data_IF_430598027229
#
_entry.id   IF_430598027229
#
_cell.length_a   1.000
_cell.length_b   1.000
_cell.length_c   1.000
_cell.angle_alpha   90.00
_cell.angle_beta   90.00
_cell.angle_gamma   90.00
#
_symmetry.space_group_name_H-M   'P 1'
#
loop_
_entity.id
_entity.type
_entity.pdbx_description
1 polymer ?
#
# COMPACT_ATOMS: atom_id res chain seq x y z
N UNK A 1 6.32 32.76 13.14
CA UNK A 1 6.71 31.69 12.98
C UNK A 1 5.65 30.29 12.20
N UNK A 2 6.17 30.92 10.93
CA UNK A 2 5.88 29.56 9.75
C UNK A 2 6.22 28.29 9.67
N UNK A 3 5.45 27.20 10.42
CA UNK A 3 5.99 25.91 10.61
C UNK A 3 5.47 25.28 8.99
N UNK A 4 6.17 24.73 8.87
CA UNK A 4 6.33 23.21 7.67
C UNK A 4 6.88 22.33 7.82
N UNK A 5 5.39 21.36 8.04
CA UNK A 5 5.41 19.90 8.30
C UNK A 5 4.33 19.42 6.80
N UNK A 6 4.76 18.46 6.38
CA UNK A 6 4.40 17.50 5.04
C UNK A 6 2.83 18.11 4.50
N UNK A 7 2.62 19.64 4.64
CA UNK A 7 1.28 19.89 3.87
C UNK A 7 1.47 19.98 2.19
N UNK A 8 2.53 20.07 1.57
CA UNK A 8 2.74 19.95 0.36
C UNK A 8 2.69 18.75 -0.38
N UNK A 9 2.74 17.55 0.49
CA UNK A 9 2.26 15.89 -0.10
C UNK A 9 1.08 16.02 -1.19
N UNK A 10 0.28 16.75 -1.10
CA UNK A 10 -1.33 16.70 -1.23
C UNK A 10 -1.17 17.11 -2.57
N UNK A 11 -0.16 18.37 -2.46
CA UNK A 11 -0.03 19.21 -3.91
C UNK A 11 0.81 18.98 -5.03
N UNK A 12 2.25 18.12 -4.38
CA UNK A 12 3.05 17.42 -5.08
C UNK A 12 2.57 16.25 -5.78
N UNK A 13 1.81 15.65 -4.97
CA UNK A 13 1.14 14.89 -5.71
C UNK A 13 -0.15 14.90 -6.83
N UNK A 14 -0.92 15.64 -6.64
CA UNK A 14 -1.89 16.54 -7.54
C UNK A 14 -1.20 16.55 -8.53
N UNK A 15 -0.15 17.68 -8.93
CA UNK A 15 1.03 17.89 -9.80
C UNK A 15 1.95 17.01 -10.54
N UNK A 16 1.70 15.83 -10.14
CA UNK A 16 3.06 14.63 -10.12
C UNK A 16 3.81 14.42 -9.92
N UNK A 17 4.55 15.62 -8.86
CA UNK A 17 6.24 15.70 -8.28
C UNK A 17 5.98 14.64 -8.10
N UNK A 18 5.41 14.14 -7.45
CA UNK A 18 5.87 12.92 -5.94
C UNK A 18 5.16 11.71 -7.13
N UNK A 19 6.32 10.48 -6.89
CA UNK A 19 5.50 8.63 -7.50
C UNK A 19 5.18 8.26 -6.31
N UNK A 20 5.15 8.52 -5.08
CA UNK A 20 5.13 7.50 -3.77
C UNK A 20 5.31 8.07 -3.11
N UNK A 21 4.46 7.61 -1.87
CA UNK A 21 4.25 7.95 -0.15
C UNK A 21 4.60 6.81 0.76
N UNK A 22 5.10 6.80 2.02
CA UNK A 22 5.66 6.30 2.67
C UNK A 22 4.20 5.85 3.29
N UNK A 23 4.02 4.32 3.37
CA UNK A 23 3.04 4.13 3.74
C UNK A 23 3.18 2.90 5.78
N UNK A 24 4.36 2.62 5.52
CA UNK A 24 4.86 2.37 6.40
C UNK A 24 5.87 3.37 6.74
N UNK A 25 5.82 3.59 8.70
CA UNK A 25 6.57 4.63 9.22
C UNK A 25 6.64 3.93 10.56
N UNK A 26 8.06 4.42 10.92
CA UNK A 26 8.11 4.13 12.62
C UNK A 26 7.20 4.98 13.42
N UNK A 27 6.08 5.56 13.13
CA UNK A 27 5.02 6.31 13.70
C UNK A 27 3.80 6.22 13.79
N UNK A 28 3.32 6.32 12.56
CA UNK A 28 1.80 5.96 12.52
C UNK A 28 1.36 5.14 11.00
N UNK A 29 1.53 3.92 10.95
CA UNK A 29 1.44 3.64 9.43
C UNK A 29 -0.85 3.45 9.19
N UNK A 30 -0.81 3.35 10.30
CA UNK A 30 -2.45 3.52 10.20
C UNK A 30 -2.86 4.93 9.68
N UNK A 31 -2.58 6.16 10.31
CA UNK A 31 -2.67 7.23 9.34
C UNK A 31 -2.01 7.38 8.01
N UNK A 32 -1.05 7.29 7.90
CA UNK A 32 -0.33 7.03 6.64
C UNK A 32 -0.98 6.27 5.37
N UNK A 33 -1.57 5.16 5.79
CA UNK A 33 -2.65 4.16 4.95
C UNK A 33 -3.83 5.01 4.85
N UNK A 34 -4.53 5.85 5.45
CA UNK A 34 -5.69 6.35 5.84
C UNK A 34 -5.65 7.64 4.07
N UNK A 35 -4.55 7.99 4.49
CA UNK A 35 -4.31 9.40 3.38
C UNK A 35 -4.06 9.11 2.39
N UNK A 36 -3.17 7.84 1.91
CA UNK A 36 -2.68 6.94 0.98
C UNK A 36 -3.99 6.63 0.17
N UNK A 37 -4.77 6.32 0.64
CA UNK A 37 -5.79 5.28 0.21
C UNK A 37 -7.26 7.09 0.06
N UNK A 38 -7.03 8.09 0.40
CA UNK A 38 -7.75 9.27 0.31
C UNK A 38 -6.82 10.00 -1.08
N UNK A 39 -6.09 10.07 -1.57
CA UNK A 39 -4.68 10.39 -2.80
C UNK A 39 -5.61 9.45 -3.73
N UNK A 40 -5.57 8.22 -3.32
CA UNK A 40 -5.78 6.89 -4.30
C UNK A 40 -7.77 7.53 -4.85
N UNK A 41 -8.54 7.60 -3.92
CA UNK A 41 -9.59 7.50 -3.98
C UNK A 41 -9.93 8.91 -5.26
N UNK A 42 -9.64 10.19 -4.57
CA UNK A 42 -9.57 11.47 -5.31
C UNK A 42 -8.52 11.49 -6.64
N UNK A 43 -8.21 10.18 -7.26
CA UNK A 43 -8.30 9.98 -8.22
C UNK A 43 -6.60 10.14 -9.01
N UNK A 44 -5.81 10.29 -7.64
CA UNK A 44 -4.11 10.65 -7.89
C UNK A 44 -3.32 9.39 -7.52
N UNK A 45 -3.21 8.90 -8.20
CA UNK A 45 -2.02 7.47 -8.53
C UNK A 45 -0.91 7.82 -7.81
N UNK A 46 -0.30 7.20 -6.92
CA UNK A 46 0.75 7.29 -5.93
C UNK A 46 1.09 5.72 -5.66
N UNK A 47 2.45 5.55 -5.21
CA UNK A 47 3.09 4.38 -5.38
C UNK A 47 2.80 4.21 -3.19
N UNK A 48 2.59 2.99 -3.16
CA UNK A 48 3.13 2.65 -1.40
C UNK A 48 4.58 2.70 -1.54
N UNK A 49 5.23 3.43 -0.85
CA UNK A 49 6.61 3.39 -0.77
C UNK A 49 6.63 2.97 1.03
N UNK A 50 8.47 2.67 1.59
CA UNK A 50 8.47 3.33 2.53
C UNK A 50 10.18 3.19 2.57
N UNK A 51 10.67 4.07 3.65
CA UNK A 51 12.33 3.84 3.75
C UNK A 51 12.17 3.81 5.41
N UNK A 52 13.32 2.74 5.82
CA UNK A 52 13.10 2.71 7.32
C UNK A 52 13.88 4.37 8.13
N UNK A 53 14.10 5.22 7.03
CA UNK A 53 14.88 6.63 7.85
C UNK A 53 16.16 6.22 9.27
N UNK A 54 16.99 5.12 8.61
CA UNK A 54 17.34 4.37 9.97
C UNK A 54 18.99 5.76 10.21
N UNK A 55 18.03 5.94 11.17
CA UNK A 55 19.35 6.71 12.26
C UNK A 55 20.39 5.91 13.20
N UNK A 56 21.39 5.59 12.75
CA UNK A 56 22.46 4.63 13.48
C UNK A 56 22.92 5.64 14.68
N UNK A 57 21.96 6.14 15.78
CA UNK A 57 21.84 6.56 16.93
C UNK A 57 22.25 5.85 17.71
N UNK A 58 23.17 5.83 18.46
CA UNK A 58 23.32 4.92 19.84
C UNK A 58 22.68 4.72 20.98
N UNK A 59 21.64 5.91 20.90
CA UNK A 59 21.12 6.11 21.94
C UNK A 59 19.24 4.90 21.14
N UNK A 60 19.26 3.67 22.16
CA UNK A 60 18.08 3.27 21.65
C UNK A 60 16.88 3.55 22.15
N UNK A 61 16.77 4.63 21.38
CA UNK A 61 14.94 4.97 21.13
C UNK A 61 14.55 4.03 20.54
N UNK A 62 13.11 3.70 20.93
CA UNK A 62 12.46 2.92 20.16
C UNK A 62 11.67 3.55 18.94
N UNK A 63 11.60 4.42 18.79
CA UNK A 63 11.56 5.59 17.58
C UNK A 63 12.06 5.71 16.38
N UNK A 64 13.49 5.73 17.08
CA UNK A 64 14.70 6.37 16.24
C UNK A 64 16.07 5.77 15.90
N UNK A 65 15.75 4.01 16.62
CA UNK A 65 17.23 3.20 16.57
C UNK A 65 16.22 1.85 15.28
N UNK A 66 15.59 2.18 14.40
CA UNK A 66 15.46 1.12 13.44
C UNK A 66 16.83 0.96 12.83
N UNK A 67 17.33 -0.42 13.06
CA UNK A 67 18.59 -0.93 12.22
C UNK A 67 18.27 -1.06 10.52
N UNK A 68 18.96 -0.56 9.23
CA UNK A 68 18.61 -0.42 7.91
C UNK A 68 18.24 -1.79 7.72
N UNK A 69 17.31 -1.89 6.64
CA UNK A 69 16.41 -2.75 6.17
C UNK A 69 15.55 -3.07 7.24
N UNK A 70 14.91 -2.63 8.39
CA UNK A 70 13.82 -3.10 8.92
C UNK A 70 12.32 -2.86 8.42
N UNK A 71 11.89 -1.48 7.61
CA UNK A 71 11.26 -1.63 6.52
C UNK A 71 11.81 -1.44 5.48
N UNK A 72 11.13 -2.27 4.17
CA UNK A 72 11.61 -2.33 2.54
C UNK A 72 10.10 -1.97 2.05
N UNK A 73 10.74 -1.60 0.63
CA UNK A 73 9.91 -1.65 -0.50
C UNK A 73 10.31 -2.44 -1.54
N UNK A 74 9.73 -3.45 -1.78
CA UNK A 74 9.67 -4.11 -2.94
C UNK A 74 8.89 -3.68 -4.30
N UNK A 75 10.02 -3.83 -5.39
CA UNK A 75 9.58 -3.30 -6.49
C UNK A 75 9.63 -4.17 -7.87
N UNK A 76 8.46 -4.49 -8.25
CA UNK A 76 8.25 -5.53 -9.48
C UNK A 76 9.01 -4.35 -10.96
N UNK A 77 10.05 -4.79 -11.33
CA UNK A 77 10.76 -4.32 -12.35
C UNK A 77 10.71 -5.46 -13.71
N UNK A 78 11.03 -4.88 -14.71
CA UNK A 78 10.80 -5.66 -15.85
C UNK A 78 12.05 -5.89 -16.50
N UNK A 79 12.63 -7.03 -16.40
CA UNK A 79 14.24 -7.54 -16.94
C UNK A 79 15.17 -6.91 -15.85
N UNK A 80 16.06 -7.14 -16.68
CA UNK A 80 17.56 -6.82 -14.82
C UNK A 80 17.30 -5.79 -14.35
N UNK A 81 17.57 -6.10 -12.69
CA UNK A 81 17.72 -4.89 -12.02
C UNK A 81 18.62 -3.65 -12.72
N UNK A 82 17.87 -2.54 -12.86
CA UNK A 82 18.70 -0.85 -13.19
C UNK A 82 17.69 0.07 -12.41
N UNK A 83 18.55 1.31 -12.37
CA UNK A 83 18.12 2.14 -11.55
C UNK A 83 16.56 2.92 -12.09
N UNK A 84 17.20 3.18 -13.56
CA UNK A 84 15.53 3.70 -14.31
C UNK A 84 14.44 2.84 -14.40
N UNK A 85 14.69 1.17 -14.48
CA UNK A 85 14.04 0.18 -14.49
C UNK A 85 13.43 0.29 -13.18
N UNK A 86 13.89 0.41 -11.86
CA UNK A 86 13.34 0.66 -10.41
C UNK A 86 12.55 1.90 -10.10
N UNK A 87 13.06 2.82 -10.70
CA UNK A 87 12.41 4.16 -10.92
C UNK A 87 10.90 4.10 -11.69
N UNK A 88 10.90 3.31 -12.76
CA UNK A 88 9.63 3.14 -13.55
C UNK A 88 8.61 2.35 -13.19
N UNK A 89 9.21 1.10 -12.23
CA UNK A 89 8.47 0.44 -11.29
C UNK A 89 7.46 0.98 -9.96
N UNK A 90 8.30 2.08 -9.47
CA UNK A 90 8.09 2.76 -8.35
C UNK A 90 6.90 4.08 -9.05
N UNK A 91 6.99 4.53 -10.23
CA UNK A 91 6.08 5.33 -10.93
C UNK A 91 4.71 5.11 -11.38
N UNK A 92 4.85 3.13 -11.47
CA UNK A 92 4.04 2.63 -12.39
C UNK A 92 2.97 1.99 -10.87
N UNK A 93 3.48 2.73 -9.86
CA UNK A 93 2.81 1.97 -8.35
C UNK A 93 3.18 -0.11 -8.43
N UNK A 94 3.82 -0.27 -9.22
CA UNK A 94 3.96 -1.64 -9.31
C UNK A 94 4.82 -2.09 -7.88
N UNK A 95 4.81 -1.59 -6.75
CA UNK A 95 5.26 -1.61 -5.39
C UNK A 95 4.37 -2.60 -4.65
N UNK A 96 5.15 -3.28 -3.60
CA UNK A 96 4.41 -3.27 -1.80
C UNK A 96 5.71 -2.86 -0.58
N UNK A 97 5.29 -2.42 0.43
CA UNK A 97 5.72 -2.01 1.28
C UNK A 97 5.57 -2.23 2.68
N UNK A 98 6.77 -3.13 3.42
CA UNK A 98 6.66 -3.86 4.41
C UNK A 98 7.44 -3.86 5.37
N UNK A 99 7.35 -4.15 7.38
CA UNK A 99 8.62 -3.79 7.87
C UNK A 99 8.82 -5.71 8.33
N UNK A 100 8.26 -6.71 7.45
CA UNK A 100 8.42 -8.30 8.16
C UNK A 100 7.41 -8.67 7.10
N UNK A 101 5.87 -9.27 6.92
CA UNK A 101 5.32 -9.87 5.86
C UNK A 101 5.53 -9.49 4.89
N UNK A 102 4.75 -10.86 4.02
CA UNK A 102 4.94 -10.09 2.36
C UNK A 102 3.52 -10.79 2.55
N UNK A 103 2.97 -9.42 1.59
CA UNK A 103 1.72 -9.52 1.06
C UNK A 103 1.50 -9.20 -0.47
N UNK A 104 0.68 -9.70 -1.11
CA UNK A 104 -0.07 -10.25 -2.55
C UNK A 104 -1.34 -9.58 -2.86
N UNK A 105 -1.33 -9.25 -3.83
CA UNK A 105 -2.40 -8.78 -4.48
C UNK A 105 -2.63 -9.17 -5.96
N UNK A 106 -4.10 -9.50 -6.28
CA UNK A 106 -4.03 -9.84 -7.89
C UNK A 106 -5.95 -9.68 -7.92
N UNK A 107 -6.20 -8.37 -8.97
CA UNK A 107 -7.39 -8.28 -9.54
C UNK A 107 -7.83 -8.55 -10.46
N UNK A 108 -8.54 -9.13 -10.75
CA UNK A 108 -8.66 -10.16 -12.60
C UNK A 108 -6.92 -10.16 -13.32
N UNK A 109 -6.76 -10.87 -12.61
CA UNK A 109 -5.08 -11.15 -12.65
C UNK A 109 -4.09 -10.24 -12.77
N UNK A 110 -4.21 -8.84 -12.50
CA UNK A 110 -3.03 -7.58 -12.49
C UNK A 110 -3.15 -7.47 -11.18
N UNK A 111 -1.51 -7.37 -10.95
CA UNK A 111 -0.75 -6.88 -9.64
C UNK A 111 -0.94 -5.56 -9.66
N UNK A 112 -0.09 -4.63 -8.49
CA UNK A 112 0.06 -3.32 -7.47
C UNK A 112 0.54 -2.67 -9.28
N UNK A 113 -0.30 -2.04 -9.75
CA UNK A 113 0.36 -0.65 -10.50
C UNK A 113 -0.92 -1.30 -11.97
N UNK A 114 -1.45 -2.11 -11.80
CA UNK A 114 -2.04 -2.41 -12.83
C UNK A 114 -3.60 -1.98 -12.67
N UNK A 115 -4.38 -2.12 -14.24
CA UNK A 115 -5.62 -1.53 -14.53
C UNK A 115 -6.40 -2.31 -15.30
N UNK A 116 -7.60 -2.80 -14.86
CA UNK A 116 -8.87 -3.49 -15.10
C UNK A 116 -9.98 -2.51 -15.50
N UNK A 117 -10.15 -2.67 -16.66
CA UNK A 117 -11.50 -1.93 -17.44
C UNK A 117 -12.53 -2.67 -17.73
N UNK A 118 -13.53 -2.14 -16.78
CA UNK A 118 -14.91 -3.81 -16.95
C UNK A 118 -16.01 -2.38 -17.34
N UNK A 119 -17.25 -3.49 -17.47
CA UNK A 119 -18.53 -2.81 -17.84
C UNK A 119 -19.11 -2.45 -16.46
N UNK A 120 -19.95 -1.26 -16.33
CA UNK A 120 -20.54 -1.11 -15.02
C UNK A 120 -21.93 -2.68 -14.62
N UNK A 121 -21.96 -3.15 -13.35
CA UNK A 121 -22.29 -4.21 -13.22
C UNK A 121 -21.39 -5.04 -12.72
N UNK A 122 -20.23 -5.44 -13.82
CA UNK A 122 -19.24 -6.18 -13.87
C UNK A 122 -19.07 -6.98 -12.15
N UNK A 123 -18.50 -8.25 -12.13
CA UNK A 123 -18.10 -8.46 -11.26
C UNK A 123 -16.48 -9.23 -10.90
N UNK A 124 -15.83 -8.53 -10.44
CA UNK A 124 -14.50 -8.42 -10.25
C UNK A 124 -13.84 -9.22 -9.04
N UNK A 125 -13.25 -10.22 -9.51
CA UNK A 125 -12.21 -11.24 -8.65
C UNK A 125 -10.98 -10.43 -7.86
N UNK A 126 -11.07 -10.60 -7.13
CA UNK A 126 -9.67 -9.82 -5.95
C UNK A 126 -9.25 -11.17 -5.17
N UNK A 127 -8.28 -11.22 -5.33
CA UNK A 127 -7.03 -12.26 -4.28
C UNK A 127 -6.21 -11.46 -3.59
N UNK A 128 -6.22 -11.78 -2.42
CA UNK A 128 -4.96 -11.58 -1.85
C UNK A 128 -4.43 -12.38 -0.57
N UNK A 129 -3.13 -12.41 -0.55
CA UNK A 129 -2.52 -13.48 0.34
C UNK A 129 -1.54 -12.81 1.21
N UNK A 130 -0.83 -12.88 1.97
CA UNK A 130 -0.04 -12.80 3.08
C UNK A 130 0.55 -13.61 4.32
N UNK A 131 2.07 -13.70 4.01
CA UNK A 131 2.66 -14.88 5.01
C UNK A 131 3.59 -14.01 5.70
N UNK A 132 4.14 -14.38 6.78
CA UNK A 132 5.68 -14.31 7.49
C UNK A 132 4.89 -13.32 8.89
N UNK A 133 5.96 -13.14 9.91
CA UNK A 133 6.03 -12.96 10.80
C UNK A 133 5.00 -12.06 11.59
N UNK A 134 4.46 -11.65 12.71
CA UNK A 134 3.37 -11.17 13.36
C UNK A 134 2.16 -10.50 12.92
N UNK A 135 1.72 -10.55 11.65
CA UNK A 135 0.45 -10.22 11.04
C UNK A 135 -0.74 -10.87 12.28
N UNK A 136 -1.59 -10.63 11.75
CA UNK A 136 -3.04 -10.90 12.75
C UNK A 136 -4.23 -10.96 11.61
N UNK A 137 -4.12 -9.94 10.98
CA UNK A 137 -5.53 -9.23 9.73
C UNK A 137 -4.60 -9.37 8.20
N UNK A 138 -5.29 -9.61 7.61
CA UNK A 138 -5.33 -9.02 5.96
C UNK A 138 -6.76 -8.54 5.81
N UNK A 139 -6.20 -7.50 5.19
CA UNK A 139 -7.97 -6.66 4.97
C UNK A 139 -7.52 -6.23 3.35
N UNK A 140 -8.60 -6.04 2.39
CA UNK A 140 -9.07 -5.38 1.13
C UNK A 140 -9.59 -4.11 0.97
N UNK A 141 -8.84 -3.12 0.87
CA UNK A 141 -9.78 -1.89 0.81
C UNK A 141 -10.08 -1.03 -0.56
N UNK A 142 -11.31 -0.74 -1.02
CA UNK A 142 -11.34 0.15 -1.97
C UNK A 142 -11.76 1.89 -1.67
N UNK A 143 -12.11 2.48 -2.32
CA UNK A 143 -12.51 3.83 -2.78
C UNK A 143 -13.82 3.77 -1.75
N UNK A 144 -14.87 2.79 -1.37
CA UNK A 144 -15.78 2.76 -0.85
C UNK A 144 -15.43 2.25 0.87
N UNK A 145 -14.45 2.01 0.95
CA UNK A 145 -14.09 1.48 2.49
C UNK A 145 -13.60 0.34 2.30
N UNK A 146 -13.48 -0.83 3.66
CA UNK A 146 -12.94 -1.99 3.77
C UNK A 146 -13.78 -2.74 3.24
N UNK A 147 -14.02 -4.13 2.36
CA UNK A 147 -14.53 -4.69 1.14
C UNK A 147 -14.26 -5.94 1.80
N UNK A 148 -13.38 -6.18 2.24
CA UNK A 148 -13.03 -7.48 3.45
C UNK A 148 -12.15 -7.98 4.29
N UNK A 149 -11.91 -8.63 5.16
CA UNK A 149 -10.95 -9.04 6.05
C UNK A 149 -10.98 -10.87 6.59
N UNK A 150 -9.77 -11.47 7.00
CA UNK A 150 -9.53 -12.29 7.78
C UNK A 150 -8.73 -12.22 8.84
N UNK A 151 -8.89 -13.38 9.24
CA UNK A 151 -7.45 -12.94 10.50
C UNK A 151 -6.72 -14.29 9.77
N UNK A 152 -5.98 -13.57 10.19
CA UNK A 152 -4.26 -14.91 9.61
C UNK A 152 -4.04 -15.47 11.33
N UNK A 153 -3.71 -16.83 11.21
CA UNK A 153 -3.52 -17.73 11.95
C UNK A 153 -1.88 -17.99 11.92
N UNK A 154 -1.33 -17.41 12.52
CA UNK A 154 0.46 -17.54 13.06
C UNK A 154 1.02 -17.28 11.76
N UNK A 155 2.20 -18.17 11.43
CA UNK A 155 3.29 -17.52 10.07
C UNK A 155 2.93 -17.95 9.02
N UNK A 156 2.06 -18.86 8.97
CA UNK A 156 2.13 -19.64 7.62
C UNK A 156 0.54 -18.79 6.91
N UNK A 157 0.50 -18.00 7.16
CA UNK A 157 -0.39 -16.68 6.80
C UNK A 157 -2.15 -17.26 6.38
N UNK A 158 -2.93 -16.45 5.46
CA UNK A 158 -4.07 -16.50 4.96
C UNK A 158 -3.70 -15.99 3.79
N UNK A 159 -5.09 -16.54 2.85
CA UNK A 159 -5.67 -15.71 1.84
C UNK A 159 -7.16 -15.22 2.04
N UNK A 160 -7.62 -14.69 1.08
CA UNK A 160 -8.42 -13.67 0.84
C UNK A 160 -8.96 -13.43 -0.57
N UNK A 161 -10.25 -14.14 -0.95
CA UNK A 161 -10.41 -14.03 -2.15
C UNK A 161 -12.18 -13.58 -1.98
N UNK A 162 -12.46 -12.72 -3.08
CA UNK A 162 -13.70 -11.46 -2.84
C UNK A 162 -14.33 -11.30 -3.95
N UNK A 163 -15.42 -11.45 -4.48
CA UNK A 163 -15.66 -10.56 -5.57
C UNK A 163 -16.90 -9.48 -5.17
N UNK A 164 -16.00 -8.54 -6.34
CA UNK A 164 -16.23 -7.42 -5.65
C UNK A 164 -17.33 -7.19 -6.88
N UNK A 165 -18.30 -6.40 -7.04
CA UNK A 165 -19.28 -6.04 -7.67
C UNK A 165 -19.07 -4.60 -8.01
N UNK A 166 -18.88 -3.98 -9.62
CA UNK A 166 -18.50 -2.63 -9.69
C UNK A 166 -19.34 -2.02 -10.28
N UNK A 167 -19.87 -0.95 -9.87
CA UNK A 167 -20.50 0.15 -10.81
C UNK A 167 -19.92 1.43 -10.72
N UNK A 168 -19.08 1.55 -10.35
CA UNK A 168 -18.68 2.84 -10.47
C UNK A 168 -16.57 2.75 -9.69
N UNK A 169 -16.26 3.51 -10.98
CA UNK A 169 -14.67 2.92 -10.86
C UNK A 169 -13.72 3.45 -9.21
N UNK A 170 -13.13 2.33 -9.02
CA UNK A 170 -12.05 2.23 -8.17
C UNK A 170 -11.21 1.87 -7.74
N UNK A 171 -10.36 1.90 -6.62
CA UNK A 171 -9.24 1.35 -6.49
C UNK A 171 -9.36 -0.17 -5.48
N UNK A 172 -8.27 -1.05 -5.61
CA UNK A 172 -8.20 -2.22 -4.55
C UNK A 172 -6.66 -2.28 -4.00
N UNK A 173 -6.99 -2.23 -2.67
CA UNK A 173 -5.29 -2.15 -2.06
C UNK A 173 -5.65 -3.10 -0.94
N UNK A 174 -4.48 -4.30 -0.84
CA UNK A 174 -4.77 -5.20 0.24
C UNK A 174 -3.63 -4.65 1.42
N UNK A 175 -3.86 -4.31 2.79
CA UNK A 175 -3.35 -4.03 3.64
C UNK A 175 -2.93 -5.06 4.81
N UNK A 176 -2.11 -5.48 5.19
CA UNK A 176 -1.47 -6.66 6.58
C UNK A 176 -0.64 -6.08 8.02
N UNK A 177 -1.71 -6.30 8.94
CA UNK A 177 -1.27 -5.17 10.31
C UNK A 177 -1.45 -6.86 11.08
N UNK A 178 -0.78 -6.30 12.19
CA UNK A 178 -0.79 -7.43 13.66
C UNK A 178 0.21 -6.25 14.43
N UNK A 179 0.35 -6.80 15.78
CA UNK A 179 1.11 -6.25 16.93
C UNK A 179 2.03 -7.08 16.68
N UNK A 180 2.99 -6.23 17.76
CA UNK A 180 4.72 -6.71 18.03
C UNK A 180 5.01 -8.11 17.72
N UNK A 181 6.38 -8.18 17.20
CA UNK A 181 6.72 -9.43 16.80
C UNK A 181 8.36 -9.65 16.85
N UNK A 182 9.05 -10.86 17.94
CA UNK A 182 10.35 -10.62 17.61
C UNK A 182 11.40 -10.28 16.20
N UNK A 183 10.75 -10.91 15.39
CA UNK A 183 11.23 -10.79 13.97
C UNK A 183 10.80 -9.05 13.27
N UNK A 184 9.51 -8.81 13.85
CA UNK A 184 9.42 -7.51 13.56
C UNK A 184 9.86 -6.18 14.92
N UNK A 185 11.23 -5.40 13.93
CA UNK A 185 11.57 -4.61 15.10
C UNK A 185 11.11 -3.45 15.66
N UNK A 186 9.66 -3.68 15.52
CA UNK A 186 8.80 -2.56 15.96
C UNK A 186 7.41 -3.08 17.05
N UNK A 187 6.71 -2.57 17.34
CA UNK A 187 5.53 -2.34 18.16
C UNK A 187 4.74 -3.00 17.83
N UNK A 188 4.77 -2.71 15.53
CA UNK A 188 3.28 -3.08 14.96
C UNK A 188 3.97 -3.69 13.74
N UNK A 189 2.97 -4.96 13.31
CA UNK A 189 3.72 -5.39 12.33
C UNK A 189 2.56 -4.93 10.82
N UNK A 190 3.44 -4.84 9.72
CA UNK A 190 2.36 -4.23 8.73
C UNK A 190 3.19 -4.24 7.15
N UNK A 191 2.00 -4.64 6.46
CA UNK A 191 2.43 -4.78 4.82
C UNK A 191 1.20 -3.80 4.19
N UNK A 192 1.66 -3.07 3.15
CA UNK A 192 0.58 -2.63 2.07
C UNK A 192 0.97 -2.82 0.90
N UNK A 193 0.05 -3.05 0.10
CA UNK A 193 0.27 -3.12 -1.68
C UNK A 193 -0.24 -1.45 -2.16
N UNK A 194 0.60 -1.00 -3.27
CA UNK A 194 -0.10 -0.23 -3.87
C UNK A 194 -1.80 -0.87 -4.76
N UNK A 195 -1.63 0.14 -4.83
CA UNK A 195 -3.14 0.22 -5.48
C UNK A 195 -3.08 -0.98 -7.21
N UNK A 196 -4.09 -1.69 -7.21
CA UNK A 196 -4.60 -1.91 -8.31
C UNK A 196 -6.08 -1.28 -8.55
N UNK A 197 -6.38 -0.41 -10.11
CA UNK A 197 -7.08 0.10 -10.28
C UNK A 197 -8.08 -0.38 -11.38
N UNK A 198 -9.79 -0.26 -10.83
CA UNK A 198 -10.35 -1.00 -11.53
C UNK A 198 -11.06 0.70 -12.18
N UNK A 199 -11.20 0.71 -13.57
CA UNK A 199 -11.98 1.61 -14.20
C UNK A 199 -13.34 0.91 -15.01
N UNK A 200 -14.51 1.72 -14.73
CA UNK A 200 -15.62 1.65 -15.31
C UNK A 200 -15.97 2.15 -17.18
N UNK A 201 -16.00 1.19 -17.53
CA UNK A 201 -16.06 2.03 -19.26
C UNK A 201 -15.15 3.46 -19.52
N UNK A 202 -13.88 3.18 -19.26
CA UNK A 202 -12.97 4.01 -19.53
C UNK A 202 -13.10 5.47 -18.47
N UNK A 203 -13.88 5.61 -17.42
CA UNK A 203 -14.40 6.31 -16.47
C UNK A 203 -12.89 5.56 -15.22
N UNK A 204 -12.41 7.01 -14.51
CA UNK A 204 -11.49 6.54 -13.35
C UNK A 204 -12.01 7.00 -11.89
N UNK A 205 -11.16 6.34 -10.77
CA UNK A 205 -11.57 6.95 -9.67
C UNK A 205 -11.80 8.20 -8.85
N UNK A 206 -12.55 8.72 -8.67
CA UNK A 206 -12.53 10.23 -8.73
C UNK A 206 -13.94 11.11 -7.44
N UNK A 207 -13.43 10.61 -6.30
CA UNK A 207 -14.17 10.92 -5.01
C UNK A 207 -14.19 11.64 -4.56
N UNK A 208 -15.52 12.97 -4.29
CA UNK A 208 -15.44 13.82 -4.19
C UNK A 208 -14.77 14.02 -2.33
N UNK A 209 -15.55 12.80 -1.42
CA UNK A 209 -15.67 13.16 -0.33
C UNK A 209 -13.64 12.78 -0.08
N UNK A 210 -12.82 12.03 -1.15
CA UNK A 210 -11.78 12.14 -0.61
C UNK A 210 -10.68 13.51 -1.60
N UNK A 211 -11.46 14.54 -1.75
CA UNK A 211 -10.40 14.95 -2.41
C UNK A 211 -10.43 16.58 -1.08
#
# INVERSE_FOLDING_TARGET
>A
MRSVECRELVADAALGLVDGMNVVSNLNDQGAAVVFRRLLGAGIPIAATVGTDSMLSVRRDSTYANPPGWARMYAQVDGPLSVDGLKDAVRAGRTIATNGPWVELTVQEQGPGGRVDVSRGAEVRVHAAVHGPGVQRLRIYTADGPLAETDVPGEEGATLDVTLPVDEPTFVVAVADGGSHPEVLTDQTMAHTSAVYVDVEGRRVARAEHA
#
